data_IF_089564480744
#
_entry.id   IF_089564480744
#
_cell.length_a   1.000
_cell.length_b   1.000
_cell.length_c   1.000
_cell.angle_alpha   90.00
_cell.angle_beta   90.00
_cell.angle_gamma   90.00
#
_symmetry.space_group_name_H-M   'P 1'
#
loop_
_entity.id
_entity.type
_entity.pdbx_description
1 polymer ?
#
# COMPACT_ATOMS: atom_id res chain seq x y z
N UNK A 1 -89.66 38.96 1.23
CA UNK A 1 -89.08 37.62 0.83
C UNK A 1 -87.37 37.53 1.05
N UNK A 2 -86.74 37.22 1.66
CA UNK A 2 -85.18 36.66 1.52
C UNK A 2 -84.30 36.72 0.53
N UNK A 3 -82.80 37.40 0.80
CA UNK A 3 -82.29 36.76 -0.10
C UNK A 3 -80.94 36.59 -0.98
N UNK A 4 -80.12 37.69 -1.00
CA UNK A 4 -79.15 37.40 -1.61
C UNK A 4 -78.28 36.47 -2.00
N UNK A 5 -77.82 36.20 -3.23
CA UNK A 5 -77.16 35.57 -3.85
C UNK A 5 -75.15 35.22 -3.64
N UNK A 6 -74.80 34.30 -2.86
CA UNK A 6 -73.64 34.08 -2.57
C UNK A 6 -72.42 34.48 -3.67
N UNK A 7 -72.04 34.96 -3.51
CA UNK A 7 -70.57 35.06 -4.52
C UNK A 7 -69.64 34.38 -4.13
N UNK A 8 -69.39 32.95 -5.06
CA UNK A 8 -68.03 32.42 -5.10
C UNK A 8 -67.02 32.73 -5.75
N UNK A 9 -66.41 34.13 -5.63
CA UNK A 9 -64.79 34.30 -6.87
C UNK A 9 -64.29 33.29 -6.54
N UNK A 10 -63.04 32.99 -7.48
CA UNK A 10 -61.67 32.00 -7.19
C UNK A 10 -60.78 33.08 -6.81
N UNK A 11 -60.10 32.31 -5.78
CA UNK A 11 -58.81 32.87 -4.92
C UNK A 11 -57.90 32.75 -5.97
N UNK A 12 -57.39 34.15 -6.35
CA UNK A 12 -56.72 33.99 -7.08
C UNK A 12 -54.83 33.33 -6.58
N UNK A 13 -54.21 32.51 -7.20
CA UNK A 13 -53.21 32.04 -6.63
C UNK A 13 -52.11 33.10 -6.42
N UNK A 14 -51.73 34.25 -5.92
CA UNK A 14 -50.33 34.97 -6.50
C UNK A 14 -49.20 34.05 -6.79
N UNK A 15 -48.89 33.43 -7.68
CA UNK A 15 -46.94 32.47 -7.65
C UNK A 15 -46.27 33.80 -7.02
N UNK A 16 -45.23 32.98 -5.84
CA UNK A 16 -44.62 33.95 -4.82
C UNK A 16 -43.19 34.39 -6.34
N UNK A 17 -43.08 35.40 -6.80
CA UNK A 17 -42.57 36.35 -8.01
C UNK A 17 -41.35 36.14 -6.91
N UNK A 18 -40.64 35.89 -5.70
CA UNK A 18 -39.41 35.43 -5.62
C UNK A 18 -38.85 33.93 -5.74
N UNK A 19 -40.02 33.25 -6.15
CA UNK A 19 -39.95 31.92 -6.50
C UNK A 19 -39.22 31.48 -7.90
N UNK A 20 -40.23 32.35 -8.49
CA UNK A 20 -39.80 32.67 -9.91
C UNK A 20 -38.79 33.36 -10.37
N UNK A 21 -38.41 34.38 -9.58
CA UNK A 21 -37.08 34.57 -9.97
C UNK A 21 -35.56 33.65 -9.79
N UNK A 22 -35.77 33.60 -8.52
CA UNK A 22 -34.87 32.44 -7.93
C UNK A 22 -35.10 30.77 -9.32
N UNK A 23 -35.67 30.73 -9.58
CA UNK A 23 -35.76 29.94 -10.59
C UNK A 23 -35.30 30.23 -12.27
N UNK A 24 -35.66 31.35 -12.09
CA UNK A 24 -35.12 32.45 -13.59
C UNK A 24 -33.26 32.48 -13.48
N UNK A 25 -32.71 32.80 -11.53
CA UNK A 25 -31.32 33.16 -11.15
C UNK A 25 -30.78 31.20 -11.78
N UNK A 26 -31.70 30.49 -11.35
CA UNK A 26 -31.34 29.20 -11.20
C UNK A 26 -30.69 28.80 -12.52
N UNK A 27 -31.78 28.74 -13.51
CA UNK A 27 -31.50 28.70 -14.93
C UNK A 27 -30.86 29.34 -15.45
N UNK A 28 -30.00 30.67 -15.33
CA UNK A 28 -28.94 31.50 -15.70
C UNK A 28 -28.24 31.03 -15.25
N UNK A 29 -27.92 30.66 -14.04
CA UNK A 29 -26.56 29.75 -13.46
C UNK A 29 -26.04 28.40 -14.39
N UNK A 30 -27.17 27.41 -14.63
CA UNK A 30 -27.00 26.69 -15.42
C UNK A 30 -26.99 26.27 -16.68
N UNK A 31 -27.20 27.90 -17.35
CA UNK A 31 -26.74 28.19 -18.56
C UNK A 31 -25.34 28.53 -18.89
N UNK A 32 -24.71 28.89 -17.75
CA UNK A 32 -23.62 29.61 -17.72
C UNK A 32 -22.71 28.55 -16.80
N UNK A 33 -22.73 27.19 -16.93
CA UNK A 33 -21.97 25.55 -16.49
C UNK A 33 -21.78 26.10 -17.92
N UNK A 34 -20.89 25.71 -18.01
CA UNK A 34 -20.29 24.54 -19.61
C UNK A 34 -20.97 23.24 -19.86
N UNK A 35 -21.21 22.85 -21.49
CA UNK A 35 -22.24 21.71 -21.31
C UNK A 35 -20.78 20.40 -20.70
N UNK A 36 -21.09 19.95 -20.00
CA UNK A 36 -20.59 18.43 -19.47
C UNK A 36 -19.76 17.79 -20.47
N UNK A 37 -18.87 18.00 -20.19
CA UNK A 37 -17.64 17.06 -21.39
C UNK A 37 -18.29 15.85 -22.32
N UNK A 38 -18.38 16.20 -23.54
CA UNK A 38 -18.84 14.73 -24.51
C UNK A 38 -18.21 13.62 -23.93
N UNK A 39 -18.46 12.35 -23.03
CA UNK A 39 -17.78 11.28 -23.10
C UNK A 39 -17.87 10.41 -24.05
N UNK A 40 -16.70 10.19 -24.76
CA UNK A 40 -16.78 9.58 -25.58
C UNK A 40 -17.17 7.91 -25.45
N UNK A 41 -17.71 6.75 -26.52
CA UNK A 41 -17.65 5.83 -26.35
C UNK A 41 -16.94 4.53 -26.31
N UNK A 42 -15.05 5.32 -26.22
CA UNK A 42 -14.51 4.72 -25.73
C UNK A 42 -14.16 5.13 -24.06
N UNK A 43 -14.22 6.25 -23.81
CA UNK A 43 -14.31 6.70 -22.43
C UNK A 43 -15.04 5.88 -21.62
N UNK A 44 -16.71 5.49 -22.06
CA UNK A 44 -18.00 4.86 -20.90
C UNK A 44 -17.38 3.91 -21.03
N UNK A 45 -17.01 2.66 -22.28
CA UNK A 45 -15.89 1.43 -22.46
C UNK A 45 -14.79 1.04 -21.68
N UNK A 46 -13.90 2.16 -21.39
CA UNK A 46 -12.85 2.31 -20.48
C UNK A 46 -13.57 2.33 -18.92
N UNK A 47 -14.18 3.31 -18.75
CA UNK A 47 -14.92 3.27 -17.22
C UNK A 47 -15.79 1.80 -16.71
N UNK A 48 -16.38 1.44 -17.75
CA UNK A 48 -17.44 0.15 -17.67
C UNK A 48 -16.62 -1.10 -17.13
N UNK A 49 -15.44 -1.27 -18.14
CA UNK A 49 -14.14 -2.04 -17.63
C UNK A 49 -13.40 -1.91 -16.18
N UNK A 50 -13.11 -0.67 -15.94
CA UNK A 50 -12.38 -0.33 -14.66
C UNK A 50 -13.34 -0.40 -13.94
N UNK A 51 -14.42 -0.08 -13.73
CA UNK A 51 -15.61 -0.63 -12.74
C UNK A 51 -15.54 -2.22 -12.75
N UNK A 52 -15.72 -2.96 -13.95
CA UNK A 52 -15.97 -4.43 -13.40
C UNK A 52 -14.57 -4.81 -13.09
N UNK A 53 -13.09 -4.52 -13.24
CA UNK A 53 -12.09 -4.62 -12.66
C UNK A 53 -11.82 -4.79 -10.93
N UNK A 54 -12.39 -3.36 -10.87
CA UNK A 54 -12.69 -2.85 -9.66
C UNK A 54 -13.42 -3.99 -8.34
N UNK A 55 -14.85 -4.19 -9.23
CA UNK A 55 -15.71 -5.14 -8.41
C UNK A 55 -15.20 -6.22 -8.44
N UNK A 56 -14.41 -6.95 -9.25
CA UNK A 56 -13.65 -8.15 -8.87
C UNK A 56 -12.18 -8.16 -7.23
N UNK A 57 -12.01 -6.96 -7.24
CA UNK A 57 -10.93 -7.01 -5.94
C UNK A 57 -11.82 -6.64 -4.91
N UNK A 58 -13.16 -6.72 -4.59
CA UNK A 58 -13.83 -6.37 -3.53
C UNK A 58 -13.94 -8.17 -2.91
N UNK A 59 -13.89 -8.57 -1.32
CA UNK A 59 -13.53 -10.09 -1.31
C UNK A 59 -14.38 -9.35 0.24
N UNK A 60 -15.27 -10.62 0.87
CA UNK A 60 -16.01 -10.72 2.10
C UNK A 60 -14.91 -11.09 3.18
N UNK A 61 -14.59 -10.38 4.18
CA UNK A 61 -13.84 -11.05 5.18
C UNK A 61 -14.96 -11.40 6.05
N UNK A 62 -14.44 -12.86 6.97
CA UNK A 62 -15.47 -13.53 7.20
C UNK A 62 -15.36 -13.20 9.39
N UNK A 63 -14.28 -12.64 9.42
CA UNK A 63 -13.54 -11.88 10.44
C UNK A 63 -14.37 -10.95 10.82
N UNK A 64 -14.73 -9.55 10.06
CA UNK A 64 -15.38 -8.71 10.13
C UNK A 64 -16.60 -8.40 9.56
N UNK A 65 -16.87 -9.73 8.55
CA UNK A 65 -18.53 -9.54 8.22
C UNK A 65 -18.84 -8.82 7.90
N UNK A 66 -17.99 -8.34 6.50
CA UNK A 66 -18.28 -6.97 5.50
C UNK A 66 -17.18 -7.01 4.66
N UNK A 67 -17.42 -6.53 3.16
CA UNK A 67 -16.73 -6.76 1.91
C UNK A 67 -15.63 -5.46 1.56
N UNK A 68 -14.54 -5.77 1.16
CA UNK A 68 -12.96 -4.80 1.44
C UNK A 68 -12.73 -4.93 -0.14
N UNK A 69 -12.40 -3.93 0.07
CA UNK A 69 -11.18 -3.81 -1.33
C UNK A 69 -10.12 -4.35 -0.71
N UNK A 70 -9.05 -5.23 -1.35
CA UNK A 70 -8.54 -6.44 -0.69
C UNK A 70 -6.68 -5.96 -1.55
N UNK A 71 -7.12 -4.76 -2.67
CA UNK A 71 -5.83 -4.42 -3.60
C UNK A 71 -6.47 -3.19 -4.34
N UNK A 72 -5.56 -2.69 -4.48
CA UNK A 72 -5.88 -0.96 -5.21
C UNK A 72 -6.91 -1.08 -6.45
N UNK A 73 -7.56 -0.56 -6.37
CA UNK A 73 -8.84 -0.37 -6.79
C UNK A 73 -9.46 0.89 -7.87
N UNK A 74 -8.14 1.54 -8.03
CA UNK A 74 -8.72 3.00 -8.85
C UNK A 74 -7.67 3.15 -9.87
N UNK A 75 -7.18 1.96 -9.97
CA UNK A 75 -6.08 2.00 -11.18
C UNK A 75 -7.22 2.31 -12.52
N UNK A 76 -5.92 2.41 -13.66
CA UNK A 76 -6.84 2.35 -15.03
C UNK A 76 -6.55 1.45 -15.43
N UNK A 77 -6.82 0.41 -15.38
CA UNK A 77 -6.61 -1.11 -15.81
C UNK A 77 -6.47 -1.62 -17.16
N UNK A 78 -6.88 -0.68 -18.06
CA UNK A 78 -6.92 -0.92 -19.67
C UNK A 78 -5.23 -0.23 -19.72
N UNK A 79 -4.17 -0.19 -18.70
CA UNK A 79 -2.99 0.64 -19.04
C UNK A 79 -1.70 -0.14 -18.37
N UNK A 80 -2.41 -0.77 -16.79
CA UNK A 80 -1.57 -0.80 -15.42
C UNK A 80 -2.45 -2.32 -15.53
N UNK A 81 -1.25 -3.34 -15.42
CA UNK A 81 -1.11 -4.60 -14.79
C UNK A 81 -0.90 -4.30 -13.55
N UNK A 82 -2.23 -4.93 -12.68
CA UNK A 82 -2.06 -4.84 -10.85
C UNK A 82 -0.83 -5.63 -10.32
N UNK A 83 -0.50 -6.63 -11.22
CA UNK A 83 0.55 -7.72 -10.99
C UNK A 83 1.83 -7.54 -11.25
N UNK A 84 2.14 -6.54 -12.10
CA UNK A 84 3.29 -6.42 -12.64
C UNK A 84 4.13 -5.67 -11.37
N UNK A 85 5.15 -6.08 -11.26
CA UNK A 85 6.45 -5.39 -10.65
C UNK A 85 6.65 -4.56 -11.57
N UNK A 86 7.42 -3.34 -10.22
CA UNK A 86 8.34 -2.44 -10.22
C UNK A 86 9.79 -2.97 -10.93
N UNK A 87 9.88 -2.66 -12.20
CA UNK A 87 10.97 -2.26 -12.92
C UNK A 87 12.11 -1.76 -12.57
N UNK A 88 11.42 -0.75 -11.44
CA UNK A 88 13.26 0.34 -11.38
C UNK A 88 13.98 -0.75 -10.15
N UNK A 89 15.41 -0.44 -10.57
CA UNK A 89 16.76 -1.21 -9.73
C UNK A 89 16.66 -0.19 -8.50
N UNK A 90 16.99 -0.27 -7.38
CA UNK A 90 18.02 0.77 -6.17
C UNK A 90 18.74 1.38 -7.10
N UNK A 91 19.45 2.44 -6.61
CA UNK A 91 20.87 3.23 -7.41
C UNK A 91 19.97 4.37 -8.31
N UNK A 92 19.52 4.18 -8.60
CA UNK A 92 18.44 5.00 -9.58
C UNK A 92 19.15 6.32 -9.86
N UNK A 93 19.34 7.02 -8.75
CA UNK A 93 19.60 8.16 -9.26
C UNK A 93 21.56 8.60 -8.42
N UNK A 94 22.16 7.40 -8.03
CA UNK A 94 23.72 7.62 -7.81
C UNK A 94 24.51 8.64 -7.99
N UNK A 95 24.12 7.97 -9.88
CA UNK A 95 24.96 9.32 -10.41
C UNK A 95 24.39 10.58 -10.71
N UNK A 96 23.79 11.22 -9.94
CA UNK A 96 22.63 12.56 -9.39
C UNK A 96 23.67 13.55 -9.10
N UNK A 97 23.92 14.46 -9.43
CA UNK A 97 24.73 15.79 -8.23
C UNK A 97 23.09 16.20 -7.60
N UNK A 98 23.22 16.33 -6.24
CA UNK A 98 22.33 17.12 -5.56
C UNK A 98 22.30 18.34 -5.49
N UNK A 99 22.02 19.40 -6.70
CA UNK A 99 22.55 21.20 -6.74
C UNK A 99 21.63 21.19 -5.12
N UNK A 100 21.61 22.81 -5.05
CA UNK A 100 21.25 23.62 -4.30
C UNK A 100 19.98 23.87 -4.92
N UNK A 101 18.76 23.73 -4.02
CA UNK A 101 17.57 23.55 -4.24
C UNK A 101 16.86 22.84 -4.86
N UNK A 102 17.35 21.59 -4.95
CA UNK A 102 17.03 20.06 -5.44
C UNK A 102 15.93 19.87 -4.08
N UNK A 103 14.64 19.55 -4.50
CA UNK A 103 13.30 19.02 -3.75
C UNK A 103 13.74 17.56 -3.70
N UNK A 104 14.20 17.07 -2.42
CA UNK A 104 14.25 15.71 -1.81
C UNK A 104 12.73 14.96 -2.05
N UNK A 105 12.57 13.67 -1.69
CA UNK A 105 11.34 13.11 -1.62
C UNK A 105 11.06 12.59 -0.44
N UNK A 106 9.74 12.53 0.25
CA UNK A 106 9.90 11.61 1.12
C UNK A 106 9.86 10.39 1.20
N UNK A 107 10.51 9.34 1.44
CA UNK A 107 10.49 7.77 2.04
C UNK A 107 10.18 7.29 2.83
N UNK A 108 9.20 6.03 3.22
CA UNK A 108 8.90 5.19 4.20
C UNK A 108 10.43 3.84 4.18
N UNK A 109 10.86 3.27 5.14
CA UNK A 109 11.46 2.11 5.33
C UNK A 109 10.44 1.04 6.15
N UNK A 110 10.77 -0.40 5.95
CA UNK A 110 9.86 -1.03 6.11
C UNK A 110 10.91 -1.66 7.20
N UNK A 111 9.90 -1.77 8.27
CA UNK A 111 11.45 -2.41 9.55
C UNK A 111 10.54 -4.14 9.96
N UNK A 112 9.08 -4.28 9.95
CA UNK A 112 9.11 -5.62 10.61
C UNK A 112 7.46 -5.88 9.87
N UNK A 113 7.14 -6.89 9.78
CA UNK A 113 5.76 -7.46 9.58
C UNK A 113 5.48 -8.26 10.49
N UNK A 114 4.36 -8.24 11.67
CA UNK A 114 4.53 -8.48 13.02
C UNK A 114 3.56 -9.76 12.73
N UNK A 115 3.41 -10.93 12.71
CA UNK A 115 1.81 -11.43 13.28
C UNK A 115 1.56 -11.22 14.55
N UNK A 116 0.87 -10.26 15.08
CA UNK A 116 0.02 -10.08 16.42
C UNK A 116 -1.00 -11.57 17.22
N UNK A 117 -1.54 -12.07 16.20
CA UNK A 117 -2.31 -13.08 16.45
C UNK A 117 -2.62 -14.18 15.57
N UNK A 118 -3.07 -15.05 16.11
CA UNK A 118 -3.70 -16.17 14.88
C UNK A 118 -4.93 -16.96 15.40
N UNK A 119 -6.06 -16.96 15.03
CA UNK A 119 -7.23 -17.89 14.87
C UNK A 119 -7.22 -19.15 15.19
N UNK A 120 -6.25 -19.75 14.45
CA UNK A 120 -5.78 -21.43 14.21
C UNK A 120 -4.79 -21.36 14.87
N UNK A 121 -4.66 -20.86 15.66
CA UNK A 121 -2.93 -21.61 16.37
C UNK A 121 -1.83 -21.95 15.89
N UNK A 122 -0.72 -22.26 16.29
CA UNK A 122 0.60 -22.59 15.63
C UNK A 122 1.53 -24.11 16.08
N UNK A 123 2.20 -24.41 15.55
CA UNK A 123 2.82 -23.67 14.05
C UNK A 123 1.93 -23.23 12.65
N UNK A 124 2.26 -22.54 12.12
CA UNK A 124 1.87 -22.52 10.50
C UNK A 124 2.83 -22.33 9.79
N UNK A 125 1.98 -22.58 8.50
CA UNK A 125 3.24 -22.38 7.28
C UNK A 125 3.05 -21.42 6.54
N UNK A 126 3.33 -20.54 6.35
CA UNK A 126 2.85 -19.61 5.94
C UNK A 126 3.47 -18.90 4.57
N UNK A 127 2.72 -18.83 3.68
CA UNK A 127 3.21 -18.19 2.32
C UNK A 127 2.25 -16.96 1.84
N UNK A 128 2.36 -16.55 0.58
CA UNK A 128 1.66 -14.93 -0.10
C UNK A 128 2.99 -13.97 -0.31
N UNK A 129 1.80 -12.78 -0.32
CA UNK A 129 2.75 -11.57 -0.61
C UNK A 129 2.66 -10.59 0.56
N UNK A 130 3.25 -9.61 0.91
CA UNK A 130 3.09 -8.45 1.27
C UNK A 130 3.60 -7.21 0.34
N UNK A 131 2.88 -6.42 -0.18
CA UNK A 131 3.64 -5.19 -1.28
C UNK A 131 2.91 -4.04 -0.95
N UNK A 132 4.16 -3.43 -1.39
CA UNK A 132 3.99 -1.91 -0.86
C UNK A 132 3.96 -1.00 -1.98
N UNK A 133 3.02 -0.33 -2.63
CA UNK A 133 2.47 0.51 -3.81
C UNK A 133 2.89 1.86 -3.25
N UNK A 134 3.65 2.49 -4.16
CA UNK A 134 4.06 3.90 -3.67
C UNK A 134 3.87 5.02 -5.32
N UNK A 135 3.81 6.03 -5.25
CA UNK A 135 4.03 7.24 -5.83
C UNK A 135 4.67 7.29 -7.43
N UNK A 136 5.28 6.38 -7.29
CA UNK A 136 6.55 6.20 -8.21
C UNK A 136 6.16 5.84 -9.78
N UNK A 137 5.18 4.46 -9.61
CA UNK A 137 4.42 3.89 -10.43
C UNK A 137 3.27 2.65 -10.21
N UNK A 138 3.02 2.93 -9.01
CA UNK A 138 1.76 2.05 -8.23
C UNK A 138 2.04 0.36 -8.77
N UNK A 139 2.92 0.19 -9.69
CA UNK A 139 3.27 -1.14 -9.23
C UNK A 139 3.91 -2.13 -8.03
N UNK A 140 4.26 -3.64 -8.30
CA UNK A 140 4.07 -4.27 -6.64
C UNK A 140 5.87 -4.16 -6.56
N UNK A 141 5.58 -3.37 -5.39
CA UNK A 141 7.49 -3.66 -4.46
C UNK A 141 6.98 -4.80 -4.00
N UNK A 142 7.50 -5.36 -3.42
CA UNK A 142 7.62 -6.75 -2.94
C UNK A 142 8.10 -6.42 -1.16
N UNK A 143 7.72 -6.64 -0.62
CA UNK A 143 8.14 -6.19 1.09
C UNK A 143 8.42 -8.06 1.48
N UNK A 144 7.02 -8.91 1.40
CA UNK A 144 7.42 -9.75 1.59
C UNK A 144 6.77 -10.60 0.69
N UNK A 145 7.35 -11.92 0.27
CA UNK A 145 7.02 -12.98 -1.23
C UNK A 145 7.38 -14.75 -0.75
N UNK A 146 6.63 -15.41 -0.20
CA UNK A 146 7.01 -16.75 -0.52
C UNK A 146 6.07 -17.48 -0.80
N UNK A 147 6.40 -18.25 -1.81
CA UNK A 147 5.43 -19.46 -2.58
C UNK A 147 5.37 -20.55 -1.89
N UNK A 148 4.21 -21.15 -2.28
CA UNK A 148 3.49 -22.38 -1.47
C UNK A 148 4.86 -23.73 -0.77
N UNK A 149 5.15 -23.46 -2.00
CA UNK A 149 6.57 -24.33 -1.70
C UNK A 149 8.09 -24.01 -0.66
N UNK A 150 7.62 -22.92 -0.43
CA UNK A 150 8.96 -21.92 0.07
C UNK A 150 7.83 -21.37 1.39
N UNK A 151 7.14 -21.63 1.98
CA UNK A 151 6.35 -21.55 3.15
C UNK A 151 7.49 -20.79 4.32
N UNK A 152 7.42 -19.71 4.75
CA UNK A 152 7.95 -19.57 6.16
C UNK A 152 6.76 -20.23 7.33
N UNK A 153 8.04 -21.31 8.17
CA UNK A 153 7.31 -21.36 9.78
C UNK A 153 7.35 -20.50 10.83
N UNK A 154 5.86 -20.38 10.81
CA UNK A 154 5.77 -19.30 12.26
C UNK A 154 5.36 -20.61 13.78
N UNK A 155 6.23 -20.69 14.45
CA UNK A 155 5.86 -21.31 15.16
C UNK A 155 5.62 -20.69 16.67
N UNK A 156 5.31 -19.43 17.00
CA UNK A 156 4.99 -18.83 18.04
C UNK A 156 4.26 -17.26 18.09
N UNK A 157 3.34 -16.84 18.71
CA UNK A 157 2.59 -15.60 18.67
C UNK A 157 4.04 -14.29 18.52
N UNK A 158 3.37 -13.06 18.46
CA UNK A 158 4.48 -12.37 17.58
C UNK A 158 5.67 -12.17 16.87
N UNK A 159 5.83 -13.77 16.06
CA UNK A 159 6.65 -13.73 15.22
C UNK A 159 6.70 -12.64 13.77
N UNK A 160 7.93 -12.65 13.31
CA UNK A 160 7.71 -11.80 12.59
C UNK A 160 8.23 -11.98 10.86
N UNK A 161 7.73 -11.28 10.15
CA UNK A 161 7.96 -12.45 8.60
C UNK A 161 9.40 -11.79 8.23
N UNK A 162 10.25 -12.76 7.64
CA UNK A 162 11.36 -12.72 7.04
C UNK A 162 11.25 -11.54 5.89
N UNK A 163 11.57 -10.13 5.77
CA UNK A 163 11.18 -9.39 4.79
C UNK A 163 12.40 -9.46 3.63
N UNK A 164 11.78 -9.39 2.65
CA UNK A 164 12.99 -9.59 1.28
C UNK A 164 12.98 -8.24 0.46
N UNK A 165 12.53 -7.12 0.80
CA UNK A 165 12.26 -5.88 0.26
C UNK A 165 11.85 -4.85 1.08
N UNK A 166 11.82 -4.19 0.43
CA UNK A 166 11.22 -3.87 -0.87
C UNK A 166 12.76 -3.62 -1.31
N UNK A 167 12.61 -3.69 -3.15
CA UNK A 167 13.57 -3.82 -4.18
C UNK A 167 14.38 -2.75 -4.15
N UNK A 168 13.87 -1.58 -3.91
CA UNK A 168 13.72 0.02 -4.40
C UNK A 168 13.51 0.83 -3.42
N UNK A 169 14.31 1.74 -3.19
CA UNK A 169 13.75 3.12 -2.17
C UNK A 169 12.21 3.14 -2.23
N UNK A 170 11.70 3.72 -1.29
CA UNK A 170 9.71 4.15 -1.38
C UNK A 170 9.51 5.59 -2.01
N UNK A 171 9.21 5.60 -2.86
CA UNK A 171 8.46 7.13 -3.07
C UNK A 171 7.30 7.23 -2.68
N UNK A 172 7.11 8.52 -1.70
CA UNK A 172 6.01 8.70 -0.70
C UNK A 172 6.25 10.11 -1.26
N UNK A 173 4.50 10.52 -1.79
CA UNK A 173 4.52 11.44 -2.42
C UNK A 173 2.66 11.55 -1.88
N UNK A 174 2.67 12.08 -0.45
CA UNK A 174 1.57 12.12 -0.18
C UNK A 174 0.87 10.73 0.26
N UNK A 175 0.87 9.24 -0.07
CA UNK A 175 0.34 8.24 -0.07
C UNK A 175 0.78 7.01 -0.39
N UNK A 176 1.12 6.13 0.23
CA UNK A 176 1.16 4.56 -0.20
C UNK A 176 0.12 3.45 -0.05
N UNK A 177 0.01 2.86 -0.55
CA UNK A 177 -0.64 1.50 -0.42
C UNK A 177 0.11 -0.29 -0.15
N UNK A 178 -0.26 -0.17 1.27
CA UNK A 178 -0.04 -1.84 1.09
C UNK A 178 -1.05 -2.88 0.91
N UNK A 179 -0.62 -4.11 0.60
CA UNK A 179 -1.59 -4.88 0.27
C UNK A 179 -0.90 -6.19 0.93
N UNK A 180 -1.90 -6.80 1.47
CA UNK A 180 -1.83 -8.15 2.21
C UNK A 180 -2.18 -9.29 1.69
N UNK A 181 -1.63 -10.34 1.39
CA UNK A 181 -2.53 -11.52 0.80
C UNK A 181 -1.44 -12.46 1.57
N UNK A 182 -1.79 -13.45 2.41
CA UNK A 182 -0.78 -14.24 3.35
C UNK A 182 -2.19 -15.48 3.49
N UNK A 183 -1.25 -16.59 3.46
CA UNK A 183 -2.52 -17.86 2.72
C UNK A 183 -1.56 -18.99 3.92
N UNK A 184 -1.79 -19.62 4.53
CA UNK A 184 -1.95 -20.93 5.09
C UNK A 184 -1.60 -22.31 4.51
N UNK A 185 -0.25 -23.32 4.18
CA UNK A 185 -0.32 -24.18 3.42
C UNK A 185 -0.86 -25.44 4.56
N UNK A 186 -2.08 -26.19 3.33
CA UNK A 186 -2.20 -26.92 4.12
C UNK A 186 -1.73 -28.05 3.07
N UNK A 187 -2.45 -29.48 3.72
CA UNK A 187 -2.12 -30.70 2.88
C UNK A 187 -2.26 -30.67 0.94
N UNK A 188 -2.82 -30.20 0.60
CA UNK A 188 -3.47 -29.82 -0.61
C UNK A 188 -3.97 -28.18 -1.20
N UNK A 189 -3.58 -27.83 -1.92
CA UNK A 189 -3.80 -26.68 -2.25
C UNK A 189 -5.07 -25.74 -2.30
N UNK A 190 -6.30 -26.94 -2.29
CA UNK A 190 -7.82 -26.26 -2.51
C UNK A 190 -8.23 -26.13 -1.37
N UNK A 191 -7.46 -26.78 -0.04
CA UNK A 191 -7.64 -26.68 1.30
C UNK A 191 -6.83 -25.56 1.89
N UNK A 192 -6.23 -25.04 1.17
CA UNK A 192 -5.38 -23.65 1.84
C UNK A 192 -5.97 -22.25 2.51
N UNK A 193 -5.75 -22.15 3.47
CA UNK A 193 -6.49 -20.80 3.97
C UNK A 193 -6.18 -19.62 3.68
N UNK A 194 -7.12 -18.32 3.80
CA UNK A 194 -6.31 -17.09 3.78
C UNK A 194 -6.60 -17.03 5.11
N UNK A 195 -5.08 -16.45 5.78
CA UNK A 195 -4.27 -16.04 6.96
C UNK A 195 -4.97 -14.48 7.28
N UNK A 196 -4.64 -13.56 6.12
CA UNK A 196 -4.49 -12.02 6.52
C UNK A 196 -4.90 -11.86 5.12
N UNK A 197 -5.68 -10.77 4.68
CA UNK A 197 -5.49 -10.49 3.31
C UNK A 197 -6.37 -8.95 3.21
N UNK A 198 -5.65 -7.83 2.78
CA UNK A 198 -5.98 -6.38 3.20
C UNK A 198 -5.15 -5.57 2.53
N UNK A 199 -6.15 -4.38 2.29
CA UNK A 199 -5.77 -2.99 1.66
C UNK A 199 -5.56 -1.97 2.65
N UNK A 200 -4.63 -1.60 2.94
CA UNK A 200 -3.94 -0.08 3.97
C UNK A 200 -3.83 1.05 3.25
N UNK A 201 -4.54 2.14 3.16
CA UNK A 201 -3.94 3.14 2.84
C UNK A 201 -3.57 4.03 3.78
N UNK A 202 -2.10 4.45 3.45
CA UNK A 202 -0.85 5.03 4.27
C UNK A 202 -1.03 6.26 3.58
N UNK A 203 -2.07 7.50 4.55
CA UNK A 203 -1.84 8.93 4.56
C UNK A 203 -0.74 9.56 4.84
N UNK A 204 -0.09 11.01 4.41
CA UNK A 204 1.26 11.28 4.58
C UNK A 204 0.46 12.26 5.38
N UNK A 205 -0.51 12.92 5.66
CA UNK A 205 -1.20 13.95 6.67
C UNK A 205 -1.11 12.59 8.16
N UNK A 206 -1.63 12.05 8.32
CA UNK A 206 -1.86 11.22 9.35
C UNK A 206 -0.50 10.52 9.89
N UNK A 207 0.84 10.76 9.37
CA UNK A 207 1.52 10.21 10.03
C UNK A 207 2.43 11.78 11.16
N UNK A 208 2.17 10.98 12.50
CA UNK A 208 2.76 11.51 13.49
C UNK A 208 3.69 11.23 14.56
N UNK A 209 4.53 10.21 13.69
CA UNK A 209 5.57 10.41 14.49
C UNK A 209 6.49 9.47 13.34
N UNK A 210 8.05 9.58 13.49
CA UNK A 210 8.74 8.93 13.05
C UNK A 210 8.55 7.30 12.59
N UNK A 211 8.48 6.68 13.39
CA UNK A 211 7.47 5.18 13.34
C UNK A 211 6.14 5.01 13.51
N UNK A 212 5.63 4.59 12.53
CA UNK A 212 4.32 4.54 12.58
C UNK A 212 4.00 2.97 12.67
N UNK A 213 2.56 2.68 13.12
CA UNK A 213 2.28 1.28 13.27
C UNK A 213 0.86 1.41 12.68
N UNK A 214 0.98 0.45 11.63
CA UNK A 214 -0.66 -0.21 10.94
C UNK A 214 -0.85 -1.87 11.61
N UNK A 215 -1.99 -1.85 12.39
CA UNK A 215 -2.76 -2.83 12.62
C UNK A 215 -3.71 -3.43 11.77
N UNK A 216 -3.41 -4.57 11.55
CA UNK A 216 -5.19 -4.91 10.37
C UNK A 216 -5.60 -6.46 11.17
N UNK A 217 -6.69 -6.34 11.36
CA UNK A 217 -7.36 -7.71 12.06
C UNK A 217 -8.27 -8.05 10.83
N UNK A 218 -7.81 -9.00 10.43
CA UNK A 218 -8.76 -9.40 9.01
C UNK A 218 -8.27 -10.99 8.71
N UNK A 219 -9.24 -11.69 8.41
CA UNK A 219 -9.86 -13.25 8.11
C UNK A 219 -9.42 -14.03 9.00
N UNK A 220 -8.08 -14.55 9.13
CA UNK A 220 -8.14 -15.49 10.61
C UNK A 220 -6.70 -15.24 11.55
N UNK A 221 -6.52 -13.69 11.28
CA UNK A 221 -5.03 -12.98 12.17
C UNK A 221 -5.45 -11.84 12.37
N UNK A 222 -4.27 -11.25 12.93
CA UNK A 222 -3.71 -9.82 13.50
C UNK A 222 -2.66 -9.53 12.95
N UNK A 223 -1.73 -8.89 12.25
CA UNK A 223 -1.05 -8.33 11.76
C UNK A 223 -0.52 -7.01 11.58
N UNK A 224 0.38 -6.48 12.30
CA UNK A 224 1.03 -5.39 12.69
C UNK A 224 2.48 -4.97 11.41
N UNK A 225 2.13 -4.01 10.59
CA UNK A 225 2.51 -3.61 9.93
C UNK A 225 3.52 -2.14 10.17
N UNK A 226 4.80 -2.33 10.60
CA UNK A 226 6.30 -1.67 11.74
C UNK A 226 6.99 -0.60 10.23
N UNK A 227 6.61 0.80 10.00
CA UNK A 227 7.46 1.40 9.06
C UNK A 227 8.13 2.55 9.40
N UNK A 228 9.33 3.07 8.97
CA UNK A 228 9.66 4.60 9.66
C UNK A 228 9.50 5.40 8.27
N UNK A 229 8.90 6.70 8.90
CA UNK A 229 8.70 7.91 7.88
C UNK A 229 10.47 8.41 7.54
N UNK A 230 10.76 8.50 6.67
CA UNK A 230 11.82 9.17 6.47
C UNK A 230 12.18 10.97 5.42
N UNK A 231 11.68 12.14 5.93
CA UNK A 231 11.75 13.08 5.24
C UNK A 231 12.55 13.72 4.35
N UNK A 232 12.69 14.33 3.27
CA UNK A 232 14.01 14.92 2.41
C UNK A 232 14.79 13.15 2.47
N UNK A 233 14.28 12.24 1.93
CA UNK A 233 15.18 11.04 1.70
C UNK A 233 15.88 10.56 0.39
N UNK A 234 17.30 9.98 1.12
CA UNK A 234 18.14 9.48 0.07
C UNK A 234 18.01 7.81 0.37
N UNK A 235 18.07 7.21 -0.56
CA UNK A 235 18.47 6.07 -0.98
C UNK A 235 19.98 5.57 -0.76
N UNK A 236 19.79 4.71 -0.01
CA UNK A 236 21.22 4.12 0.79
C UNK A 236 21.12 2.70 0.09
N UNK A 237 21.65 1.72 -0.29
CA UNK A 237 22.13 0.54 -0.54
C UNK A 237 23.47 -0.13 0.14
N UNK A 238 23.42 -1.18 0.35
CA UNK A 238 24.26 -1.36 1.57
C UNK A 238 24.66 -3.00 0.82
N UNK A 239 25.99 -3.68 0.28
CA UNK A 239 26.94 -4.19 0.34
C UNK A 239 27.61 -4.57 1.32
N UNK A 240 27.61 -6.63 1.78
CA UNK A 240 28.10 -6.69 2.43
C UNK A 240 29.76 -7.60 1.91
N UNK A 241 31.05 -7.68 2.15
CA UNK A 241 31.93 -8.32 1.60
C UNK A 241 32.85 -9.12 2.56
N UNK A 242 33.13 -10.22 2.23
CA UNK A 242 34.28 -10.66 2.77
C UNK A 242 35.56 -10.68 2.78
N UNK A 243 36.53 -9.81 3.08
CA UNK A 243 37.80 -9.26 2.39
C UNK A 243 38.66 -10.61 3.45
N UNK A 244 38.18 -11.30 4.18
CA UNK A 244 39.65 -12.40 5.20
C UNK A 244 38.87 -13.30 5.44
N UNK A 245 39.40 -14.47 5.99
CA UNK A 245 38.78 -15.71 6.78
C UNK A 245 37.80 -16.77 5.95
N UNK A 246 37.01 -17.54 7.13
CA UNK A 246 36.03 -18.47 6.18
C UNK A 246 35.18 -17.76 5.31
N UNK A 247 34.58 -18.67 4.32
CA UNK A 247 33.79 -18.56 3.23
C UNK A 247 32.29 -17.98 3.49
N UNK A 248 31.70 -18.03 4.73
CA UNK A 248 30.24 -18.09 5.16
C UNK A 248 30.22 -17.39 6.20
N UNK A 249 29.80 -15.85 6.85
CA UNK A 249 29.76 -15.91 7.92
C UNK A 249 27.94 -16.40 8.68
N UNK A 250 28.19 -17.14 9.93
CA UNK A 250 27.12 -17.62 10.93
C UNK A 250 26.69 -16.48 11.43
N UNK A 251 25.41 -16.04 11.70
CA UNK A 251 24.65 -15.01 12.35
C UNK A 251 23.81 -14.15 11.90
N UNK A 252 23.41 -13.14 12.46
CA UNK A 252 22.36 -12.22 11.63
C UNK A 252 23.42 -10.60 11.60
N UNK A 253 22.90 -10.44 10.73
CA UNK A 253 23.63 -8.77 10.30
C UNK A 253 22.38 -8.04 10.19
N UNK A 254 22.48 -6.64 10.66
CA UNK A 254 21.11 -5.68 11.04
C UNK A 254 21.94 -4.38 10.98
N UNK A 255 21.13 -3.67 10.04
CA UNK A 255 21.10 -2.06 9.94
C UNK A 255 19.98 -1.24 10.31
N UNK A 256 20.31 0.40 11.49
CA UNK A 256 19.91 0.81 11.72
C UNK A 256 20.31 2.66 11.57
N UNK A 257 19.13 3.14 11.54
CA UNK A 257 19.28 4.75 10.73
C UNK A 257 19.75 5.02 12.22
N UNK A 258 20.14 6.78 12.43
CA UNK A 258 20.46 7.60 13.38
C UNK A 258 18.84 7.98 14.47
N UNK A 259 17.90 8.16 13.46
CA UNK A 259 16.83 8.92 13.86
C UNK A 259 15.67 7.81 14.30
N UNK A 260 16.14 5.89 13.74
CA UNK A 260 15.41 5.05 14.10
C UNK A 260 15.95 4.15 15.32
N UNK A 261 15.04 3.91 16.11
CA UNK A 261 15.89 2.51 17.24
C UNK A 261 15.61 1.33 16.71
N UNK A 262 14.82 1.29 15.97
CA UNK A 262 14.44 -0.14 14.81
C UNK A 262 15.30 -0.76 14.26
N UNK A 263 15.90 -1.96 14.47
CA UNK A 263 17.06 -2.44 13.18
C UNK A 263 16.36 -3.34 12.12
N UNK A 264 16.48 -2.92 11.40
CA UNK A 264 16.46 -3.70 9.64
C UNK A 264 17.86 -4.64 9.69
N UNK A 265 16.61 -6.33 9.49
CA UNK A 265 17.50 -7.15 9.08
C UNK A 265 17.96 -7.35 7.70
N UNK A 266 19.07 -7.45 7.93
CA UNK A 266 19.57 -7.66 5.76
C UNK A 266 19.91 -9.30 5.98
N UNK A 267 20.25 -9.87 6.62
CA UNK A 267 21.25 -11.32 6.57
C UNK A 267 20.86 -12.24 7.68
N UNK A 268 20.51 -13.26 8.02
CA UNK A 268 19.95 -14.31 8.73
C UNK A 268 20.57 -15.36 8.50
N UNK A 269 21.95 -16.25 8.98
CA UNK A 269 22.29 -17.67 8.36
C UNK A 269 21.51 -18.73 8.47
N UNK A 270 20.17 -18.62 9.11
CA UNK A 270 19.10 -19.74 9.66
C UNK A 270 18.02 -19.60 8.68
N UNK A 271 18.08 -18.95 7.65
CA UNK A 271 17.21 -18.44 6.77
C UNK A 271 17.71 -19.28 5.42
N UNK A 272 16.57 -20.11 5.03
CA UNK A 272 16.88 -21.30 4.34
C UNK A 272 16.86 -20.50 2.53
N UNK A 273 17.97 -20.75 2.11
CA UNK A 273 18.44 -19.58 0.92
C UNK A 273 19.27 -18.73 1.25
N UNK A 274 20.02 -18.27 2.17
CA UNK A 274 20.98 -17.42 2.61
C UNK A 274 22.24 -17.77 2.10
N UNK A 275 22.70 -18.84 2.19
CA UNK A 275 23.82 -19.43 1.52
C UNK A 275 24.20 -19.32 0.05
N UNK A 276 24.83 -18.54 -0.23
CA UNK A 276 26.24 -18.86 -1.07
C UNK A 276 26.59 -17.40 -0.86
N UNK A 277 28.03 -17.30 -0.54
CA UNK A 277 28.90 -16.22 -0.46
C UNK A 277 29.27 -16.28 -2.74
N UNK A 278 29.15 -15.54 -3.36
CA UNK A 278 29.49 -15.48 -4.37
C UNK A 278 31.23 -15.70 -4.66
N UNK A 279 31.12 -16.16 -5.82
CA UNK A 279 33.10 -16.75 -5.94
C UNK A 279 33.53 -15.05 -5.80
N UNK A 280 33.00 -13.95 -5.63
CA UNK A 280 33.87 -12.50 -5.23
C UNK A 280 33.51 -12.30 -4.07
N UNK A 281 33.06 -13.47 -3.28
CA UNK A 281 32.97 -12.56 -1.99
C UNK A 281 31.66 -12.11 -0.86
N UNK A 282 31.03 -11.73 -1.41
CA UNK A 282 29.78 -10.89 -1.23
C UNK A 282 28.38 -12.04 -0.84
N UNK A 283 28.26 -11.54 0.51
CA UNK A 283 26.75 -11.94 1.21
C UNK A 283 25.53 -11.64 0.23
N UNK A 284 24.81 -12.63 -0.01
CA UNK A 284 23.59 -12.11 -0.04
C UNK A 284 23.02 -12.18 0.75
N UNK A 285 22.22 -10.69 0.74
CA UNK A 285 21.16 -9.98 1.54
C UNK A 285 19.73 -10.49 1.33
N UNK A 286 19.26 -10.30 2.66
CA UNK A 286 17.69 -10.32 2.70
C UNK A 286 16.92 -9.11 2.03
N UNK A 287 17.37 -8.04 2.19
CA UNK A 287 17.30 -7.08 1.76
C UNK A 287 18.56 -5.97 1.88
N UNK A 288 18.65 -5.27 0.90
CA UNK A 288 19.86 -4.32 0.71
C UNK A 288 19.39 -2.70 0.76
N UNK A 289 18.21 -1.97 0.53
CA UNK A 289 17.86 -0.83 0.39
C UNK A 289 17.37 -0.34 1.81
N UNK A 290 17.77 0.80 2.17
CA UNK A 290 17.24 1.57 3.71
C UNK A 290 17.14 3.02 2.66
N UNK A 291 16.45 4.14 3.28
CA UNK A 291 15.99 5.29 3.40
C UNK A 291 16.54 6.17 4.35
N UNK A 292 17.25 7.13 3.93
CA UNK A 292 17.70 8.02 4.91
C UNK A 292 17.99 9.79 5.10
N UNK A 293 17.46 9.96 5.92
CA UNK A 293 17.24 11.07 5.74
C UNK A 293 18.73 12.39 5.92
N UNK A 294 18.48 13.69 5.12
CA UNK A 294 19.23 14.47 4.60
C UNK A 294 19.49 15.24 5.43
N UNK A 295 20.97 15.11 6.33
CA UNK A 295 21.42 15.88 7.53
C UNK A 295 21.52 17.50 6.81
N UNK A 296 21.98 17.80 6.15
CA UNK A 296 22.70 18.96 5.53
C UNK A 296 21.94 20.16 6.07
N UNK A 297 20.71 19.92 6.22
CA UNK A 297 19.87 21.26 6.86
C UNK A 297 19.57 21.70 8.38
N UNK A 298 20.40 21.36 8.74
CA UNK A 298 20.29 21.37 10.50
C UNK A 298 20.93 23.04 10.63
#
# INVERSE_FOLDING_TARGET
MADDDFDGLPMYVEEDQEEVEAEKQKRRQQSRQPPPPRVTPEELARREFNRAMARKLIEYDPKLGDSYYTRVWFLDFTKVDIDEETQYGPMRYTDSIIREGHELIDSLNMLCVKIISSDVGYPISLYGTVILRDSLDLKCNYIFRRDRDNCQHINSQGESLILTGPSRGVVFRGNAFFEIDLKIREGRECDDKQFNKALIDVVGSQIRSVVQRETVDSWRSEVELIFAYVKKALEGTIEIKILSGPESFCGKITARTTDVSSHTLLYDSDVHGAITVGDDRVIQLLRRVVSVADITGA
#
